data_IF_469348616805
#
_entry.id   IF_469348616805
#
_cell.length_a   1.000
_cell.length_b   1.000
_cell.length_c   1.000
_cell.angle_alpha   90.00
_cell.angle_beta   90.00
_cell.angle_gamma   90.00
#
_symmetry.space_group_name_H-M   'P 1'
#
loop_
_entity.id
_entity.type
_entity.pdbx_description
1 polymer ?
#
# COMPACT_ATOMS: atom_id res chain seq x y z
N UNK A 1 -15.03 -14.02 -13.85
CA UNK A 1 -14.16 -12.85 -14.14
C UNK A 1 -14.30 -12.86 -16.00
N UNK A 2 -14.44 -12.56 -16.85
CA UNK A 2 -14.45 -12.11 -18.15
C UNK A 2 -13.05 -11.87 -18.43
N UNK A 3 -12.58 -13.20 -19.61
CA UNK A 3 -11.44 -12.97 -20.15
C UNK A 3 -11.55 -12.67 -21.29
N UNK A 4 -10.49 -11.20 -21.48
CA UNK A 4 -10.36 -10.44 -22.94
C UNK A 4 -9.73 -11.77 -23.83
N UNK A 5 -10.80 -11.22 -25.16
CA UNK A 5 -10.32 -12.57 -26.38
C UNK A 5 -9.22 -11.82 -26.76
N UNK A 6 -7.80 -12.28 -26.89
CA UNK A 6 -6.60 -12.01 -27.13
C UNK A 6 -6.13 -12.98 -28.29
N UNK A 7 -6.51 -12.88 -29.61
CA UNK A 7 -5.90 -13.55 -30.66
C UNK A 7 -5.23 -13.02 -31.88
N UNK A 8 -3.94 -12.19 -31.20
CA UNK A 8 -2.85 -11.77 -31.68
C UNK A 8 -2.03 -11.14 -31.16
N UNK A 9 -0.79 -11.01 -31.63
CA UNK A 9 0.62 -10.68 -30.67
C UNK A 9 -0.17 -9.55 -30.44
N UNK A 10 -0.43 -8.32 -31.25
CA UNK A 10 -0.60 -6.81 -31.85
C UNK A 10 -1.74 -6.52 -30.01
N UNK A 11 -2.54 -7.32 -30.34
CA UNK A 11 -3.79 -7.26 -29.25
C UNK A 11 -2.98 -7.67 -28.21
N UNK A 12 -2.44 -8.20 -27.71
CA UNK A 12 -1.64 -8.93 -26.50
C UNK A 12 -1.01 -8.14 -25.95
N UNK A 13 -0.13 -7.30 -26.83
CA UNK A 13 1.20 -6.27 -26.59
C UNK A 13 -0.17 -5.19 -25.41
N UNK A 14 -1.25 -4.61 -26.77
CA UNK A 14 -1.82 -3.70 -26.24
C UNK A 14 -2.82 -4.00 -24.84
N UNK A 15 -2.97 -4.84 -24.68
CA UNK A 15 -3.44 -5.65 -23.22
C UNK A 15 -3.08 -5.62 -22.53
N UNK A 16 -1.41 -6.12 -22.58
CA UNK A 16 -0.60 -6.09 -21.26
C UNK A 16 -0.30 -4.82 -20.79
N UNK A 17 -0.17 -3.69 -21.69
CA UNK A 17 0.35 -2.54 -21.59
C UNK A 17 -0.66 -1.94 -21.25
N UNK A 18 -1.80 -2.03 -21.43
CA UNK A 18 -3.03 -1.01 -20.82
C UNK A 18 -2.88 -2.07 -19.07
N UNK A 19 -3.28 -3.06 -18.87
CA UNK A 19 -3.21 -3.78 -17.95
C UNK A 19 -1.85 -3.52 -16.81
N UNK A 20 -0.63 -3.42 -17.58
CA UNK A 20 0.48 -3.06 -16.77
C UNK A 20 0.51 -1.39 -15.96
N UNK A 21 -0.40 -0.24 -17.24
CA UNK A 21 -0.77 0.82 -16.79
C UNK A 21 -1.02 1.09 -15.34
N UNK A 22 -2.67 0.38 -15.23
CA UNK A 22 -3.53 0.42 -14.52
C UNK A 22 -2.64 -0.01 -13.29
N UNK A 23 -1.64 -1.08 -13.25
CA UNK A 23 -1.31 -1.59 -11.95
C UNK A 23 -0.61 -0.74 -11.27
N UNK A 24 0.44 -0.44 -12.14
CA UNK A 24 1.59 0.66 -11.55
C UNK A 24 1.22 2.03 -11.02
N UNK A 25 -0.73 2.33 -11.58
CA UNK A 25 -0.96 3.64 -10.86
C UNK A 25 -1.99 3.06 -9.90
N UNK A 26 -2.12 1.90 -9.58
CA UNK A 26 -2.96 1.17 -8.08
C UNK A 26 -1.61 1.24 -7.23
N UNK A 27 -0.46 0.42 -7.84
CA UNK A 27 0.54 0.82 -6.87
C UNK A 27 1.22 1.80 -6.12
N UNK A 28 1.06 2.82 -7.15
CA UNK A 28 1.16 4.09 -6.07
C UNK A 28 0.66 4.35 -5.26
N UNK A 29 -0.57 4.99 -6.04
CA UNK A 29 -2.08 4.94 -4.89
C UNK A 29 -1.93 3.90 -3.56
N UNK A 30 -2.00 2.78 -3.55
CA UNK A 30 -1.72 2.10 -2.20
C UNK A 30 -0.43 2.67 -1.39
N UNK A 31 0.71 3.00 -2.28
CA UNK A 31 2.29 3.63 -1.43
C UNK A 31 1.91 4.74 -0.89
N UNK A 32 1.11 5.13 -1.84
CA UNK A 32 1.10 6.52 -1.15
C UNK A 32 -0.12 6.77 0.25
N UNK A 33 -0.99 6.17 0.18
CA UNK A 33 -2.01 6.09 1.43
C UNK A 33 -1.18 5.19 2.26
N UNK A 34 -0.33 4.04 2.11
CA UNK A 34 0.81 3.82 2.69
C UNK A 34 1.83 4.49 3.62
N UNK A 35 1.49 5.51 3.19
CA UNK A 35 2.85 6.18 3.17
C UNK A 35 1.91 7.44 4.39
N UNK A 36 0.41 8.11 4.06
CA UNK A 36 -0.14 8.61 4.72
C UNK A 36 -0.43 7.85 6.01
N UNK A 37 -0.53 7.22 5.82
CA UNK A 37 -0.96 5.65 7.34
C UNK A 37 0.20 5.77 8.31
N UNK A 38 1.42 5.91 7.53
CA UNK A 38 2.98 5.90 8.76
C UNK A 38 2.90 7.24 9.18
N UNK A 39 3.13 8.11 8.53
CA UNK A 39 3.08 9.70 9.04
C UNK A 39 2.00 9.92 10.09
N UNK A 40 0.74 9.26 10.13
CA UNK A 40 -0.29 9.66 11.11
C UNK A 40 0.67 8.81 12.66
N UNK A 41 0.22 7.48 12.00
CA UNK A 41 1.03 6.40 13.19
C UNK A 41 2.35 7.33 13.48
N UNK A 42 3.19 7.45 13.63
CA UNK A 42 4.14 7.71 13.97
C UNK A 42 3.61 9.40 14.83
N UNK A 43 3.37 10.33 14.25
CA UNK A 43 2.98 11.37 15.00
C UNK A 43 1.83 11.63 16.39
N UNK A 44 0.66 10.37 16.07
CA UNK A 44 -0.46 10.29 17.19
C UNK A 44 0.42 9.14 18.39
N UNK A 45 1.37 8.19 17.69
CA UNK A 45 2.10 7.77 18.74
C UNK A 45 3.34 8.19 19.61
N UNK A 46 4.35 9.05 18.79
CA UNK A 46 5.28 10.40 19.58
C UNK A 46 4.56 11.58 20.46
N UNK A 47 2.86 11.73 20.34
CA UNK A 47 2.16 12.87 20.96
C UNK A 47 1.84 11.69 22.12
N UNK A 48 1.96 10.58 22.27
CA UNK A 48 1.50 9.91 23.29
C UNK A 48 -0.49 9.35 23.40
N UNK A 49 -0.74 9.46 22.18
CA UNK A 49 -2.44 10.24 21.99
C UNK A 49 -2.93 8.29 21.66
N UNK A 50 -2.11 7.66 21.06
CA UNK A 50 -2.10 5.90 20.94
C UNK A 50 -0.86 5.33 21.17
N UNK A 51 -0.77 4.26 21.46
CA UNK A 51 0.05 3.06 21.92
C UNK A 51 0.70 2.59 21.02
N UNK A 52 1.62 2.10 20.48
CA UNK A 52 2.02 1.12 19.89
C UNK A 52 0.91 0.15 19.30
N UNK A 53 0.76 -0.94 20.39
CA UNK A 53 -0.23 -1.90 20.27
C UNK A 53 -1.41 -1.60 20.10
N UNK A 54 -1.96 -0.35 20.26
CA UNK A 54 -2.90 0.35 19.96
C UNK A 54 -2.93 0.37 18.40
N UNK A 55 -2.03 1.10 17.96
CA UNK A 55 -2.20 1.27 16.61
C UNK A 55 -1.79 0.19 16.00
N UNK A 56 -1.07 -1.40 16.38
CA UNK A 56 -1.25 -1.94 14.99
C UNK A 56 -2.35 -2.52 15.26
N UNK A 57 -3.45 -2.35 16.26
CA UNK A 57 -4.64 -3.43 16.13
C UNK A 57 -5.77 -2.11 15.37
N UNK A 58 -5.62 -1.20 15.20
CA UNK A 58 -6.43 0.01 14.36
C UNK A 58 -5.68 -0.56 13.02
N UNK A 59 -4.30 -0.45 12.84
CA UNK A 59 -4.41 -0.21 11.10
C UNK A 59 -3.69 -1.75 10.50
N UNK A 60 -4.00 -2.49 11.38
CA UNK A 60 -3.54 -4.14 11.22
C UNK A 60 -1.72 -4.37 10.21
N UNK A 61 -1.34 -3.24 11.15
CA UNK A 61 -0.02 -3.13 10.20
C UNK A 61 0.58 -3.92 11.55
N UNK A 62 1.60 -5.30 11.87
CA UNK A 62 2.39 -5.72 13.10
C UNK A 62 3.05 -4.27 13.85
N UNK A 63 2.95 -5.13 14.38
CA UNK A 63 3.84 -3.75 15.82
C UNK A 63 5.01 -3.53 15.62
N UNK A 64 6.13 -4.59 14.88
CA UNK A 64 7.24 -4.33 14.84
C UNK A 64 7.20 -3.28 13.56
N UNK A 65 6.96 -3.51 12.88
CA UNK A 65 6.51 -2.61 11.39
C UNK A 65 6.45 -1.34 12.08
N UNK A 66 5.60 -1.10 12.86
CA UNK A 66 5.41 0.30 13.75
C UNK A 66 6.54 0.98 14.73
N UNK A 67 7.32 0.02 14.98
CA UNK A 67 8.56 0.34 15.77
C UNK A 67 9.52 0.61 14.74
N UNK A 68 9.39 -0.06 13.38
CA UNK A 68 10.39 0.81 12.29
C UNK A 68 10.46 2.04 11.91
N UNK A 69 8.71 1.96 11.61
CA UNK A 69 8.45 3.36 11.37
C UNK A 69 8.72 4.34 12.68
N UNK A 70 8.86 4.48 13.45
CA UNK A 70 9.51 5.00 14.82
C UNK A 70 10.83 5.46 15.02
N UNK A 71 11.56 4.37 14.22
CA UNK A 71 12.91 4.23 13.97
C UNK A 71 13.45 3.93 15.64
N UNK A 72 12.31 3.20 15.84
CA UNK A 72 12.95 1.47 17.17
C UNK A 72 13.17 0.52 16.17
N UNK A 73 14.58 0.11 16.37
CA UNK A 73 14.78 -1.31 16.01
C UNK A 73 14.67 -2.39 17.09
#
# INVERSE_FOLDING_TARGET
>A
MAKAHIDSEGAAKKALEKATKEWRAAKKRERDARDEVATIVVDVVRAGLITENKAAKITDIPRMTIRKMLGKN
#
